data_IF_057025380147
#
_entry.id   IF_057025380147
#
_cell.length_a   1.000
_cell.length_b   1.000
_cell.length_c   1.000
_cell.angle_alpha   90.00
_cell.angle_beta   90.00
_cell.angle_gamma   90.00
#
_symmetry.space_group_name_H-M   'P 1'
#
loop_
_entity.id
_entity.type
_entity.pdbx_description
1 polymer ?
#
# COMPACT_ATOMS: atom_id res chain seq x y z
N UNK A 1 2.33 18.60 7.64
CA UNK A 1 1.70 18.63 6.67
C UNK A 1 2.19 17.02 6.05
N UNK A 2 1.02 16.27 6.17
CA UNK A 2 0.94 14.46 6.69
C UNK A 2 2.14 14.16 5.32
N UNK A 3 3.00 12.94 5.22
CA UNK A 3 3.86 12.48 4.26
C UNK A 3 3.28 11.25 3.73
N UNK A 4 2.52 10.47 3.80
CA UNK A 4 1.91 8.92 3.34
C UNK A 4 1.47 9.01 2.30
N UNK A 5 0.54 10.32 2.02
CA UNK A 5 -0.14 10.34 0.25
C UNK A 5 1.33 10.17 -0.74
N UNK A 6 2.33 10.50 -0.93
CA UNK A 6 3.28 9.73 -2.09
C UNK A 6 3.64 8.23 -2.05
N UNK A 7 3.44 7.84 -0.79
CA UNK A 7 3.52 6.60 -1.10
C UNK A 7 1.83 5.93 -1.53
N UNK A 8 1.22 6.74 -0.89
CA UNK A 8 0.05 5.63 -1.68
C UNK A 8 -0.61 5.95 -2.97
N UNK A 9 0.53 6.87 -3.50
CA UNK A 9 0.42 7.65 -5.12
C UNK A 9 1.73 6.60 -5.93
N UNK A 10 2.75 6.30 -5.19
CA UNK A 10 3.70 5.21 -5.64
C UNK A 10 3.58 3.82 -5.18
N UNK A 11 2.50 3.34 -4.34
CA UNK A 11 1.85 1.98 -4.54
C UNK A 11 0.86 1.73 -5.72
N UNK A 12 0.05 3.13 -6.18
CA UNK A 12 -0.62 3.33 -7.52
C UNK A 12 -0.35 2.79 -8.24
N UNK A 13 0.79 3.06 -8.94
CA UNK A 13 1.69 2.96 -9.54
C UNK A 13 2.22 1.45 -9.76
N UNK A 14 2.46 0.83 -8.48
CA UNK A 14 2.79 -0.52 -8.11
C UNK A 14 1.47 -1.25 -8.42
N UNK A 15 -0.05 -0.62 -8.95
CA UNK A 15 -0.93 -1.43 -9.05
C UNK A 15 -1.59 -1.87 -7.41
N UNK A 16 -1.27 -1.13 -6.62
CA UNK A 16 -1.67 -1.52 -5.11
C UNK A 16 -3.05 -0.38 -4.85
N UNK A 17 -4.12 0.20 -4.71
CA UNK A 17 -4.80 1.00 -4.44
C UNK A 17 -5.11 1.21 -2.83
N UNK A 18 -4.80 2.52 -2.04
CA UNK A 18 -4.68 2.22 -1.02
C UNK A 18 -4.94 3.80 -0.44
N UNK A 19 -5.31 3.99 0.76
CA UNK A 19 -5.51 5.51 1.11
C UNK A 19 -5.19 5.88 2.67
N UNK A 20 -4.21 7.00 2.55
CA UNK A 20 -3.97 7.67 3.95
C UNK A 20 -4.95 8.06 4.52
N UNK A 21 -4.79 8.13 6.21
CA UNK A 21 -5.68 9.30 6.94
C UNK A 21 -4.57 9.45 7.64
N UNK A 22 -5.50 10.54 8.79
CA UNK A 22 -4.62 11.36 9.78
C UNK A 22 -3.07 11.68 9.09
N UNK A 23 -2.88 12.09 7.85
CA UNK A 23 -2.07 12.92 6.95
C UNK A 23 -0.47 11.59 6.67
N UNK A 24 -0.89 10.77 7.74
CA UNK A 24 0.60 9.87 8.20
C UNK A 24 0.62 8.28 8.41
N UNK A 25 -0.46 7.63 8.13
CA UNK A 25 -1.48 6.15 8.37
C UNK A 25 -2.08 5.63 7.33
N UNK A 26 -1.53 4.78 6.18
CA UNK A 26 -1.66 3.82 5.12
C UNK A 26 -2.69 2.76 5.94
N UNK A 27 -3.95 2.86 5.21
CA UNK A 27 -4.74 1.79 5.51
C UNK A 27 -4.98 0.40 4.45
N UNK A 28 -4.65 -0.81 4.70
CA UNK A 28 -4.54 -2.31 3.93
C UNK A 28 -5.24 -2.80 4.19
N UNK A 29 -6.68 -3.06 3.77
CA UNK A 29 -8.03 -3.71 4.19
C UNK A 29 -8.66 -4.49 3.15
N UNK A 30 -7.74 -5.68 2.16
CA UNK A 30 -8.06 -6.93 0.98
C UNK A 30 -9.38 -6.89 1.43
N UNK A 31 -10.06 -7.28 0.38
CA UNK A 31 -11.73 -8.30 0.21
C UNK A 31 -10.77 -9.64 1.16
N UNK A 32 -11.43 -10.38 1.86
CA UNK A 32 -11.48 -11.92 2.72
C UNK A 32 -10.93 -12.74 1.92
N UNK A 33 -11.58 -12.50 0.07
CA UNK A 33 -11.16 -13.61 -0.67
C UNK A 33 -9.87 -13.59 -0.96
N UNK A 34 -9.29 -12.82 -0.58
CA UNK A 34 -7.93 -12.92 -1.22
C UNK A 34 -7.27 -13.85 -0.60
N UNK A 35 -5.83 -14.38 -1.80
CA UNK A 35 -5.35 -15.30 -1.41
C UNK A 35 -3.46 -15.11 -1.68
N UNK A 36 -2.99 -16.60 -0.61
CA UNK A 36 -1.67 -16.16 -0.10
C UNK A 36 -0.80 -15.29 -1.22
N UNK A 37 -0.90 -16.17 -2.31
CA UNK A 37 0.28 -15.68 -3.43
C UNK A 37 -0.08 -14.01 -3.77
N UNK A 38 -1.20 -13.46 -3.88
CA UNK A 38 -1.58 -12.29 -3.75
C UNK A 38 -1.60 -11.52 -2.67
N UNK A 39 -1.11 -11.64 -1.45
CA UNK A 39 -0.72 -11.08 -0.34
C UNK A 39 0.98 -11.52 -0.34
N UNK A 40 1.31 -12.52 -1.00
CA UNK A 40 3.06 -12.14 -1.05
C UNK A 40 3.27 -11.48 -2.19
N UNK A 41 3.15 -11.17 -3.47
CA UNK A 41 3.17 -10.39 -4.32
C UNK A 41 2.56 -8.62 -4.06
N UNK A 42 1.75 -8.50 -3.14
CA UNK A 42 1.28 -7.11 -2.46
C UNK A 42 2.71 -6.69 -1.57
N UNK A 43 2.87 -7.65 -0.69
CA UNK A 43 4.04 -7.64 0.67
C UNK A 43 5.32 -7.05 -0.30
N UNK A 44 5.90 -7.80 -1.39
CA UNK A 44 7.33 -7.50 -1.86
C UNK A 44 6.97 -5.92 -2.82
N UNK A 45 5.91 -5.38 -3.21
CA UNK A 45 5.71 -4.10 -3.51
C UNK A 45 5.39 -3.13 -2.56
N UNK A 46 4.79 -3.76 -1.60
CA UNK A 46 4.69 -2.60 0.13
C UNK A 46 5.98 -2.40 0.07
N UNK A 47 6.79 -2.91 0.31
CA UNK A 47 8.18 -3.14 0.77
C UNK A 47 8.70 -2.07 0.02
N UNK A 48 8.88 -2.26 -1.33
CA UNK A 48 9.49 -1.60 -2.26
C UNK A 48 8.92 0.16 -2.39
N UNK A 49 8.08 -0.02 -1.99
CA UNK A 49 7.68 1.49 -2.08
C UNK A 49 7.75 2.25 -1.03
N UNK A 50 7.99 1.11 0.46
CA UNK A 50 8.16 1.56 1.50
C UNK A 50 9.60 2.40 2.23
N UNK A 51 11.04 1.71 1.23
CA UNK A 51 11.88 1.44 1.76
C UNK A 51 12.23 2.43 1.00
N UNK A 52 12.05 3.66 0.77
CA UNK A 52 12.79 5.49 0.55
C UNK A 52 12.77 6.30 1.53
#
# INVERSE_FOLDING_TARGET
VGGARRYCEKLKEAGILCKETHGNIIRFAPPLVITKDIIDWALERIKRALAE
#
